data_IF_869822202444
#
_entry.id   IF_869822202444
#
_cell.length_a   1.000
_cell.length_b   1.000
_cell.length_c   1.000
_cell.angle_alpha   90.00
_cell.angle_beta   90.00
_cell.angle_gamma   90.00
#
_symmetry.space_group_name_H-M   'P 1'
#
loop_
_entity.id
_entity.type
_entity.pdbx_description
1 polymer ?
#
# COMPACT_ATOMS: atom_id res chain seq x y z
N UNK A 1 18.13 41.91 -5.05
CA UNK A 1 17.92 40.46 -4.53
C UNK A 1 16.76 40.12 -4.88
N UNK A 2 17.06 39.50 -5.73
CA UNK A 2 15.85 38.40 -6.38
C UNK A 2 14.86 37.23 -5.75
N UNK A 3 13.88 37.85 -5.66
CA UNK A 3 12.73 36.54 -5.23
C UNK A 3 13.43 34.90 -5.94
N UNK A 4 13.77 34.37 -4.96
CA UNK A 4 14.13 32.84 -5.31
C UNK A 4 12.47 32.32 -5.07
N UNK A 5 11.36 32.56 -6.22
CA UNK A 5 10.83 31.95 -6.80
C UNK A 5 11.06 30.54 -7.10
N UNK A 6 11.76 29.67 -6.33
CA UNK A 6 12.04 28.05 -6.89
C UNK A 6 11.78 27.37 -6.22
N UNK A 7 10.74 27.18 -5.25
CA UNK A 7 10.86 25.84 -4.44
C UNK A 7 9.11 25.16 -4.02
N UNK A 8 8.30 25.67 -5.18
CA UNK A 8 6.70 25.16 -4.92
C UNK A 8 6.39 24.00 -5.33
N UNK A 9 7.24 23.51 -6.47
CA UNK A 9 7.65 22.01 -6.99
C UNK A 9 7.81 20.85 -5.98
N UNK A 10 7.35 20.74 -4.54
CA UNK A 10 7.88 20.09 -3.96
C UNK A 10 6.57 18.64 -3.57
N UNK A 11 6.86 17.91 -4.24
CA UNK A 11 5.65 17.03 -4.19
C UNK A 11 4.23 17.17 -4.28
N UNK A 12 3.68 17.56 -5.34
CA UNK A 12 2.55 16.88 -6.15
C UNK A 12 1.88 15.77 -6.57
N UNK A 13 2.56 14.41 -5.76
CA UNK A 13 2.40 13.50 -6.25
C UNK A 13 1.16 12.70 -5.13
N UNK A 14 -0.09 12.01 -5.82
CA UNK A 14 -1.06 11.20 -5.26
C UNK A 14 -0.61 10.47 -3.86
N UNK A 15 -1.04 10.91 -3.07
CA UNK A 15 -0.64 10.48 -1.69
C UNK A 15 -1.47 8.86 -2.03
N UNK A 16 -1.11 7.54 -1.39
CA UNK A 16 -1.62 6.42 -2.35
C UNK A 16 -1.69 5.80 -0.49
N UNK A 17 -2.85 5.41 0.21
CA UNK A 17 -3.13 4.44 1.57
C UNK A 17 -3.36 3.15 0.69
N UNK A 18 -2.54 2.15 1.03
CA UNK A 18 -3.01 0.65 1.24
C UNK A 18 -3.42 0.16 2.01
N UNK A 19 -5.22 -0.90 2.18
CA UNK A 19 -5.24 -0.95 3.51
C UNK A 19 -5.56 -2.57 2.35
N UNK A 20 -5.04 -3.27 3.69
CA UNK A 20 -5.16 -4.88 3.43
C UNK A 20 -6.06 -5.15 4.35
N UNK A 21 -7.28 -5.67 4.55
CA UNK A 21 -8.25 -5.68 5.41
C UNK A 21 -8.48 -7.55 5.11
N UNK A 22 -7.65 -8.15 6.01
CA UNK A 22 -8.36 -9.71 5.81
C UNK A 22 -7.35 -10.70 5.15
N UNK A 23 -6.23 -10.36 4.32
CA UNK A 23 -5.24 -11.11 3.71
C UNK A 23 -4.41 -11.50 4.55
N UNK A 24 -4.36 -12.74 4.95
CA UNK A 24 -3.44 -13.58 5.51
C UNK A 24 -2.33 -14.05 5.17
N UNK A 25 -1.21 -13.49 5.30
CA UNK A 25 0.03 -13.77 4.71
C UNK A 25 0.45 -14.90 5.72
N UNK A 26 0.66 -16.29 4.77
CA UNK A 26 0.87 -17.36 6.03
C UNK A 26 2.73 -17.23 5.86
N UNK A 27 3.45 -16.51 6.06
CA UNK A 27 5.10 -16.50 6.24
C UNK A 27 4.94 -15.32 7.76
N UNK A 28 6.32 -15.88 8.01
CA UNK A 28 6.87 -14.84 9.53
C UNK A 28 7.27 -13.94 8.75
N UNK A 29 7.72 -13.01 9.15
CA UNK A 29 8.28 -11.46 9.13
C UNK A 29 9.32 -11.48 8.67
N UNK A 30 10.06 -12.43 9.39
CA UNK A 30 12.01 -12.73 9.10
C UNK A 30 11.99 -13.75 7.56
N UNK A 31 10.80 -14.25 7.22
CA UNK A 31 10.88 -15.15 5.84
C UNK A 31 10.33 -14.27 4.64
N UNK A 32 9.97 -12.98 4.59
CA UNK A 32 9.43 -12.45 4.20
C UNK A 32 10.29 -11.73 2.55
N UNK A 33 11.34 -11.86 3.28
CA UNK A 33 12.51 -10.91 2.40
C UNK A 33 12.66 -12.06 1.08
N UNK A 34 12.40 -11.26 -0.18
CA UNK A 34 12.65 -11.66 -1.19
C UNK A 34 10.93 -12.23 -1.84
N UNK A 35 10.09 -12.66 -1.10
CA UNK A 35 8.64 -12.98 -1.57
C UNK A 35 7.94 -12.27 -2.62
N UNK A 36 7.24 -12.96 -2.93
CA UNK A 36 6.32 -11.93 -4.17
C UNK A 36 4.47 -13.03 -3.86
N UNK A 37 3.92 -12.06 -3.48
CA UNK A 37 2.42 -12.53 -3.01
C UNK A 37 1.67 -11.74 -3.99
N UNK A 38 0.67 -12.67 -4.51
CA UNK A 38 0.18 -12.18 -5.71
C UNK A 38 -1.50 -12.19 -4.93
N UNK A 39 -2.23 -10.99 -5.40
CA UNK A 39 -3.61 -10.80 -4.98
C UNK A 39 -4.67 -10.77 -6.45
N UNK A 40 -4.80 -11.47 -6.87
CA UNK A 40 -5.56 -11.18 -8.26
C UNK A 40 -6.60 -10.71 -8.61
N UNK A 41 -7.37 -10.77 -7.28
CA UNK A 41 -8.78 -9.95 -7.31
C UNK A 41 -8.72 -9.71 -5.66
N UNK A 42 -9.20 -7.97 -5.45
CA UNK A 42 -9.70 -6.93 -4.42
C UNK A 42 -10.66 -7.71 -3.92
N UNK A 43 -11.76 -8.04 -4.00
CA UNK A 43 -12.77 -9.17 -4.03
C UNK A 43 -12.77 -10.42 -3.96
N UNK A 44 -13.28 -11.79 -2.84
CA UNK A 44 -13.46 -13.23 -3.49
C UNK A 44 -14.78 -13.33 -2.68
N UNK A 45 -15.62 -13.89 -3.76
CA UNK A 45 -16.71 -14.24 -2.80
C UNK A 45 -16.83 -15.67 -2.25
N UNK A 46 -17.09 -15.93 -1.31
CA UNK A 46 -17.13 -17.43 -0.79
C UNK A 46 -18.42 -17.54 -0.54
N UNK A 47 -18.77 -19.17 -0.30
CA UNK A 47 -19.84 -20.00 0.11
C UNK A 47 -19.40 -20.43 1.27
N UNK A 48 -20.64 -19.97 2.54
CA UNK A 48 -20.54 -21.24 3.65
C UNK A 48 -21.05 -22.85 3.60
N UNK A 49 -20.73 -23.31 4.77
CA UNK A 49 -21.37 -24.54 4.81
C UNK A 49 -22.75 -24.92 4.80
N UNK A 50 -23.67 -23.51 4.88
CA UNK A 50 -24.73 -23.77 4.97
C UNK A 50 -25.37 -23.16 3.44
N UNK A 51 -24.53 -22.94 2.55
CA UNK A 51 -24.81 -22.02 1.51
C UNK A 51 -25.05 -20.74 1.22
N UNK A 52 -24.85 -20.12 2.22
CA UNK A 52 -24.54 -18.65 2.53
C UNK A 52 -23.60 -18.03 1.74
N UNK A 53 -23.84 -17.05 0.52
CA UNK A 53 -22.46 -16.20 0.20
C UNK A 53 -22.03 -15.26 0.47
N UNK A 54 -20.83 -14.57 0.83
CA UNK A 54 -20.13 -13.51 1.37
C UNK A 54 -19.10 -13.09 0.69
N UNK A 55 -18.76 -11.81 0.80
CA UNK A 55 -17.63 -11.28 -0.31
C UNK A 55 -16.44 -10.84 0.99
N UNK A 56 -15.04 -11.24 0.46
CA UNK A 56 -14.00 -10.57 1.54
C UNK A 56 -13.40 -9.73 0.32
N UNK A 57 -12.87 -8.50 0.98
CA UNK A 57 -12.50 -7.45 0.73
C UNK A 57 -10.88 -7.89 0.64
N UNK A 58 -10.20 -7.87 0.04
CA UNK A 58 -8.26 -8.08 0.02
C UNK A 58 -7.94 -6.55 -0.14
N UNK A 59 -8.04 -5.97 -1.18
CA UNK A 59 -7.11 -4.61 -1.21
C UNK A 59 -7.88 -4.02 -2.24
N UNK A 60 -7.61 -2.18 -1.30
CA UNK A 60 -8.79 -1.55 -2.27
C UNK A 60 -7.30 -0.14 -2.34
N UNK A 61 -7.67 0.57 -3.01
CA UNK A 61 -6.48 1.41 -3.17
C UNK A 61 -7.13 3.13 -2.63
N UNK A 62 -6.73 3.89 -1.59
CA UNK A 62 -6.71 5.13 -1.55
C UNK A 62 -6.39 6.24 -2.14
N UNK A 63 -7.02 6.97 -2.52
CA UNK A 63 -6.38 8.19 -3.42
C UNK A 63 -6.96 9.53 -2.49
N UNK A 64 -6.13 9.94 -1.82
CA UNK A 64 -5.82 11.04 -0.65
C UNK A 64 -6.72 12.10 -1.57
N UNK A 65 -6.18 12.86 -2.88
CA UNK A 65 -6.47 13.93 -3.80
C UNK A 65 -8.28 13.46 -4.17
N UNK A 66 -8.70 12.61 -4.30
CA UNK A 66 -10.12 12.32 -4.82
C UNK A 66 -10.96 12.23 -3.53
N UNK A 67 -10.60 12.00 -2.25
CA UNK A 67 -11.48 11.00 -0.96
C UNK A 67 -12.23 10.26 -1.94
N UNK A 68 -11.47 9.33 -2.06
CA UNK A 68 -12.29 7.98 -3.15
C UNK A 68 -11.42 6.67 -2.63
N UNK A 69 -11.64 5.76 -2.74
CA UNK A 69 -11.13 4.42 -2.77
C UNK A 69 -11.72 3.25 -4.00
N UNK A 70 -10.66 2.73 -4.49
CA UNK A 70 -10.72 2.25 -5.81
C UNK A 70 -10.70 0.74 -5.91
N UNK A 71 -11.68 -0.41 -6.54
CA UNK A 71 -11.16 -1.83 -6.06
C UNK A 71 -9.97 -2.10 -6.92
N UNK A 72 -9.00 -3.17 -6.39
CA UNK A 72 -8.07 -3.20 -7.07
C UNK A 72 -7.78 -5.01 -7.88
N UNK A 73 -6.82 -4.82 -8.93
CA UNK A 73 -6.96 -6.34 -9.81
C UNK A 73 -5.31 -6.17 -10.00
N UNK A 74 -4.68 -7.59 -10.10
CA UNK A 74 -3.90 -7.71 -10.47
C UNK A 74 -2.61 -7.57 -9.66
N UNK A 75 -2.52 -7.76 -8.47
CA UNK A 75 -2.15 -7.04 -7.39
C UNK A 75 -0.87 -8.12 -6.90
N UNK A 76 0.68 -7.40 -6.97
CA UNK A 76 1.74 -8.02 -6.54
C UNK A 76 2.23 -7.29 -5.12
N UNK A 77 2.32 -8.54 -4.50
CA UNK A 77 3.22 -7.49 -3.19
C UNK A 77 5.11 -8.11 -3.58
N UNK A 78 5.68 -7.48 -2.51
CA UNK A 78 6.88 -7.59 -2.99
C UNK A 78 7.64 -7.05 -1.67
N UNK A 79 8.18 -8.10 -0.87
CA UNK A 79 9.43 -7.72 0.18
C UNK A 79 10.57 -7.71 0.09
N UNK A 80 11.15 -6.99 0.74
CA UNK A 80 12.71 -7.05 0.66
C UNK A 80 13.19 -6.30 1.94
N UNK A 81 14.34 -6.77 3.07
CA UNK A 81 14.68 -6.51 4.07
C UNK A 81 15.76 -5.63 3.73
N UNK A 82 15.90 -4.50 4.08
CA UNK A 82 16.83 -3.55 4.55
C UNK A 82 17.84 -3.35 5.26
N UNK A 83 19.36 -3.23 5.26
CA UNK A 83 20.10 -3.38 6.25
C UNK A 83 19.97 -2.77 7.82
N UNK A 84 18.81 -1.79 7.78
CA UNK A 84 18.79 -1.43 9.09
C UNK A 84 17.26 -1.71 9.60
N UNK A 85 17.23 -3.07 10.05
CA UNK A 85 16.50 -4.07 10.88
C UNK A 85 14.99 -3.41 10.00
N UNK A 86 14.89 -2.92 9.04
CA UNK A 86 13.38 -2.74 8.55
C UNK A 86 12.83 -3.43 7.18
N UNK A 87 11.80 -3.51 6.67
CA UNK A 87 11.60 -4.24 5.41
C UNK A 87 10.62 -3.48 4.70
N UNK A 88 11.43 -2.99 3.16
CA UNK A 88 10.89 -2.48 1.87
C UNK A 88 9.82 -3.39 1.47
N UNK A 89 8.48 -2.51 1.35
CA UNK A 89 7.05 -3.33 0.68
C UNK A 89 7.27 -2.61 -0.11
N UNK A 90 6.51 -3.31 -1.46
CA UNK A 90 5.97 -2.35 -2.32
C UNK A 90 4.91 -3.56 -3.24
N UNK A 91 4.09 -2.57 -3.20
CA UNK A 91 2.60 -2.74 -3.94
C UNK A 91 2.35 -2.45 -5.32
N UNK A 92 2.32 -3.66 -6.17
CA UNK A 92 2.18 -2.89 -7.25
C UNK A 92 1.15 -3.77 -7.97
N UNK A 93 -0.57 -3.17 -8.87
CA UNK A 93 -1.64 -3.54 -9.04
C UNK A 93 -2.39 -2.59 -10.36
N UNK A 94 -3.12 -2.94 -10.39
CA UNK A 94 -4.11 -2.04 -11.17
C UNK A 94 -5.34 -1.29 -10.43
N UNK A 95 -5.49 -0.46 -10.52
CA UNK A 95 -7.21 -0.02 -10.56
C UNK A 95 -8.08 0.66 -11.77
N UNK A 96 -9.27 1.10 -11.55
CA UNK A 96 -10.11 1.95 -12.72
C UNK A 96 -9.14 3.46 -12.59
N UNK A 97 -9.14 3.81 -13.94
CA UNK A 97 -8.34 4.87 -14.29
C UNK A 97 -9.59 6.25 -13.85
N UNK A 98 -8.87 6.80 -12.36
CA UNK A 98 -9.41 8.00 -12.49
C UNK A 98 -9.27 9.20 -12.72
N UNK A 99 -7.97 8.97 -13.65
CA UNK A 99 -8.02 10.44 -14.70
C UNK A 99 -8.63 10.92 -15.38
N UNK A 100 -8.59 9.61 -16.22
CA UNK A 100 -9.80 9.27 -17.60
C UNK A 100 -11.09 8.71 -17.49
N UNK A 101 -11.28 8.37 -16.91
CA UNK A 101 -12.22 7.36 -16.50
C UNK A 101 -12.31 5.74 -17.55
N UNK A 102 -11.48 5.98 -18.16
CA UNK A 102 -11.26 4.76 -19.57
C UNK A 102 -10.49 3.99 -18.99
N UNK A 103 -10.76 2.83 -18.41
CA UNK A 103 -10.10 1.65 -18.60
C UNK A 103 -9.42 0.80 -17.15
N UNK A 104 -8.31 0.93 -17.24
CA UNK A 104 -7.38 0.36 -15.87
C UNK A 104 -6.29 1.60 -16.10
N UNK A 105 -5.69 1.79 -14.52
CA UNK A 105 -4.63 2.62 -14.78
C UNK A 105 -3.59 1.47 -13.43
N UNK A 106 -2.42 1.47 -14.30
CA UNK A 106 -1.51 0.84 -13.15
C UNK A 106 -0.84 1.74 -11.93
N UNK A 107 -1.24 0.89 -11.18
CA UNK A 107 0.09 1.78 -9.11
C UNK A 107 1.36 0.72 -9.14
N UNK A 108 2.01 1.72 -8.78
CA UNK A 108 2.78 1.33 -7.47
C UNK A 108 2.82 1.72 -6.42
N UNK A 109 2.83 1.46 -4.80
CA UNK A 109 2.90 1.88 -3.68
C UNK A 109 4.27 1.08 -2.92
N UNK A 110 4.87 2.06 -2.42
CA UNK A 110 5.67 1.35 -1.63
C UNK A 110 6.18 2.17 -0.11
N UNK A 111 6.27 1.57 0.45
CA UNK A 111 6.49 1.86 2.15
C UNK A 111 7.50 1.09 2.60
N UNK A 112 8.11 1.25 3.49
CA UNK A 112 9.55 0.92 4.48
C UNK A 112 8.48 0.32 5.97
N UNK A 113 8.41 -0.55 6.47
CA UNK A 113 8.13 -1.39 7.69
C UNK A 113 8.98 -1.14 8.37
N UNK A 114 9.33 -0.33 9.49
CA UNK A 114 10.49 -0.52 10.73
C UNK A 114 9.84 -1.01 11.65
N UNK A 115 10.86 -1.75 12.28
CA UNK A 115 10.60 -2.36 13.28
C UNK A 115 10.97 -1.74 14.56
N UNK A 116 9.71 -1.18 15.61
CA UNK A 116 9.43 0.17 16.69
C UNK A 116 10.72 0.55 17.69
N UNK A 117 11.75 0.01 17.81
CA UNK A 117 12.68 0.58 17.92
C UNK A 117 13.75 2.48 17.77
N UNK A 118 12.86 2.59 16.85
CA UNK A 118 13.14 3.97 16.69
C UNK A 118 12.70 5.12 17.21
N UNK A 119 11.41 5.00 17.62
CA UNK A 119 10.04 5.84 18.47
C UNK A 119 10.81 6.56 19.22
N UNK A 120 11.71 5.63 20.28
CA UNK A 120 12.03 6.66 21.43
C UNK A 120 12.99 7.76 21.58
N UNK A 121 13.71 7.84 19.99
CA UNK A 121 14.84 8.88 20.29
C UNK A 121 14.31 9.98 19.80
N UNK A 122 12.48 10.46 19.54
CA UNK A 122 12.36 11.66 19.16
C UNK A 122 11.56 12.66 20.27
N UNK A 123 11.63 11.53 21.25
CA UNK A 123 10.95 12.46 22.62
C UNK A 123 12.00 13.63 23.74
N UNK A 124 12.88 12.98 23.17
CA UNK A 124 14.24 14.23 23.99
C UNK A 124 14.22 15.47 23.68
N UNK A 125 12.95 16.43 23.96
CA UNK A 125 12.91 17.97 23.91
C UNK A 125 14.12 17.95 24.89
N UNK A 126 15.13 18.95 25.37
CA UNK A 126 16.10 19.15 26.16
C UNK A 126 15.27 20.37 27.37
N UNK A 127 15.04 19.90 28.52
CA UNK A 127 15.21 20.69 29.86
C UNK A 127 15.67 22.27 29.40
#
# INVERSE_FOLDING_TARGET
MDHVEGDSYQNDAPKISLNIEDFRIDHDFDSLDGQKISIPESIQELEDKDGEKYSLTYSTLFVEELDETFLTSKNQLSFTATEELGMKFTWKGKCEDFYSQNGEIAFTVEATVGTEAEQEDLYDYDE
#
